data_IF_808751930822
#
_entry.id   IF_808751930822
#
_cell.length_a   1.000
_cell.length_b   1.000
_cell.length_c   1.000
_cell.angle_alpha   90.00
_cell.angle_beta   90.00
_cell.angle_gamma   90.00
#
_symmetry.space_group_name_H-M   'P 1'
#
loop_
_entity.id
_entity.type
_entity.pdbx_description
1 polymer ?
#
# COMPACT_ATOMS: atom_id res chain seq x y z
N UNK A 1 -17.32 -11.80 -14.14
CA UNK A 1 -17.75 -10.17 -13.02
C UNK A 1 -17.19 -9.37 -13.64
N UNK A 2 -15.89 -9.19 -14.42
CA UNK A 2 -15.06 -8.37 -14.53
C UNK A 2 -15.04 -8.68 -16.95
N UNK A 3 -16.01 -8.47 -17.50
CA UNK A 3 -16.08 -9.28 -18.70
C UNK A 3 -15.34 -8.19 -19.35
N UNK A 4 -15.48 -6.82 -18.95
CA UNK A 4 -14.54 -5.81 -19.73
C UNK A 4 -12.84 -6.02 -19.61
N UNK A 5 -12.39 -6.53 -18.70
CA UNK A 5 -11.60 -7.07 -18.58
C UNK A 5 -10.68 -8.09 -19.24
N UNK A 6 -11.45 -8.93 -20.14
CA UNK A 6 -11.31 -10.25 -20.58
C UNK A 6 -9.75 -10.18 -21.53
N UNK A 7 -9.69 -9.01 -22.32
CA UNK A 7 -8.86 -8.82 -23.39
C UNK A 7 -7.34 -8.62 -22.52
N UNK A 8 -7.77 -7.95 -21.44
CA UNK A 8 -6.36 -7.05 -21.02
C UNK A 8 -5.39 -8.36 -20.26
N UNK A 9 -4.23 -7.95 -20.47
CA UNK A 9 -3.06 -8.72 -19.58
C UNK A 9 -2.74 -7.97 -18.10
N UNK A 10 -3.19 -8.52 -17.09
CA UNK A 10 -3.12 -7.79 -15.82
C UNK A 10 -1.95 -7.76 -15.49
N UNK A 11 -0.99 -6.70 -14.89
CA UNK A 11 0.09 -6.74 -14.73
C UNK A 11 0.14 -5.69 -12.81
N UNK A 12 0.59 -6.33 -11.95
CA UNK A 12 0.84 -6.16 -10.88
C UNK A 12 2.07 -5.65 -10.80
N UNK A 13 2.23 -4.61 -10.31
CA UNK A 13 3.35 -3.82 -10.43
C UNK A 13 4.37 -3.83 -9.11
N UNK A 14 4.10 -4.47 -8.19
CA UNK A 14 4.70 -4.83 -6.96
C UNK A 14 5.46 -6.13 -6.42
N UNK A 15 6.24 -5.90 -6.00
CA UNK A 15 7.11 -7.30 -5.32
C UNK A 15 6.63 -7.47 -3.63
N UNK A 16 5.20 -6.87 -3.35
CA UNK A 16 4.73 -6.66 -2.17
C UNK A 16 3.72 -8.15 -1.83
N UNK A 17 4.33 -9.08 -1.04
CA UNK A 17 3.43 -10.05 -1.47
C UNK A 17 2.00 -10.40 -0.67
N UNK A 18 2.02 -9.61 0.48
CA UNK A 18 0.79 -8.82 0.95
C UNK A 18 -0.19 -8.35 -0.64
N UNK A 19 0.89 -7.70 -1.32
CA UNK A 19 -0.41 -6.93 -2.47
C UNK A 19 -0.70 -8.31 -3.62
N UNK A 20 0.59 -9.20 -3.43
CA UNK A 20 -0.28 -10.17 -4.40
C UNK A 20 -1.63 -11.09 -3.68
N UNK A 21 -1.28 -11.15 -2.42
CA UNK A 21 -2.05 -12.16 -2.19
C UNK A 21 -3.76 -11.13 -1.96
N UNK A 22 -3.77 -9.99 -1.88
CA UNK A 22 -5.05 -9.26 -1.68
C UNK A 22 -5.61 -9.17 -3.18
N UNK A 23 -4.64 -8.85 -4.28
CA UNK A 23 -5.27 -9.18 -5.58
C UNK A 23 -5.80 -10.57 -5.91
N UNK A 24 -5.12 -11.43 -5.87
CA UNK A 24 -5.63 -12.38 -6.04
C UNK A 24 -6.85 -13.27 -5.49
N UNK A 25 -7.00 -12.39 -4.16
CA UNK A 25 -8.37 -12.67 -3.70
C UNK A 25 -9.65 -12.03 -4.35
N UNK A 26 -9.32 -11.27 -5.29
CA UNK A 26 -10.41 -10.90 -6.10
C UNK A 26 -10.87 -12.06 -7.67
N UNK A 27 -10.40 -12.85 -7.40
CA UNK A 27 -10.70 -13.98 -8.37
C UNK A 27 -10.33 -13.53 -9.81
N UNK A 28 -9.19 -12.57 -9.81
CA UNK A 28 -8.63 -12.13 -11.11
C UNK A 28 -6.98 -12.63 -11.82
N UNK A 29 -7.03 -13.03 -12.97
CA UNK A 29 -6.01 -13.61 -13.51
C UNK A 29 -4.53 -12.46 -13.33
N UNK A 30 -3.26 -12.08 -12.56
CA UNK A 30 -2.60 -11.20 -13.12
C UNK A 30 -1.33 -11.76 -12.88
N UNK A 31 -0.23 -11.34 -13.80
CA UNK A 31 1.09 -11.14 -13.42
C UNK A 31 1.78 -10.48 -12.89
N UNK A 32 3.29 -10.47 -11.91
CA UNK A 32 3.61 -10.16 -11.40
C UNK A 32 4.79 -9.55 -12.12
N UNK A 33 4.99 -7.98 -12.70
CA UNK A 33 6.13 -7.47 -13.07
C UNK A 33 6.65 -6.42 -12.71
N UNK A 34 8.13 -6.24 -12.36
CA UNK A 34 8.91 -5.20 -11.44
C UNK A 34 9.76 -4.56 -12.34
N UNK A 35 9.61 -3.02 -12.23
CA UNK A 35 11.09 -2.07 -13.29
C UNK A 35 11.33 -2.09 -11.41
N UNK A 36 13.20 -2.17 -11.74
CA UNK A 36 14.09 -1.97 -10.38
C UNK A 36 14.48 -0.70 -11.01
N UNK A 37 14.85 -0.17 -9.68
CA UNK A 37 15.17 1.41 -9.60
C UNK A 37 14.39 2.57 -9.94
N UNK A 38 13.01 2.38 -10.04
CA UNK A 38 12.29 3.35 -9.91
C UNK A 38 12.89 4.56 -8.58
N UNK A 39 12.77 5.90 -9.47
CA UNK A 39 12.92 6.70 -7.85
C UNK A 39 11.64 7.11 -7.29
N UNK A 40 11.49 6.78 -5.78
CA UNK A 40 10.07 7.01 -5.29
C UNK A 40 10.15 8.03 -4.28
N UNK A 41 11.58 9.39 -4.57
CA UNK A 41 11.13 10.16 -3.50
C UNK A 41 10.25 11.15 -4.17
N UNK A 42 9.59 12.23 -2.99
CA UNK A 42 8.48 12.79 -3.18
C UNK A 42 8.91 13.92 -3.16
N UNK A 43 8.83 15.30 -3.52
CA UNK A 43 8.87 17.30 -3.16
C UNK A 43 8.75 17.03 -2.04
N UNK A 44 9.92 17.86 -0.92
CA UNK A 44 9.75 18.56 0.02
C UNK A 44 8.66 19.37 0.46
N UNK A 45 7.45 18.94 1.22
CA UNK A 45 6.34 20.24 2.15
C UNK A 45 5.36 19.39 0.85
N UNK A 46 5.55 18.50 0.06
CA UNK A 46 4.57 17.64 -0.68
C UNK A 46 3.00 17.54 1.13
N UNK A 47 1.97 18.06 0.59
CA UNK A 47 0.59 17.20 1.66
C UNK A 47 1.28 15.83 2.06
N UNK A 48 0.69 15.41 2.85
CA UNK A 48 1.38 14.14 3.47
C UNK A 48 0.01 13.33 2.79
N UNK A 49 -1.27 13.98 2.61
CA UNK A 49 -2.47 12.51 1.66
C UNK A 49 -2.03 12.33 0.61
N UNK A 50 -1.11 13.24 -0.35
CA UNK A 50 -0.95 12.85 -1.86
C UNK A 50 0.75 12.26 -1.84
N UNK A 51 1.32 12.08 -1.25
CA UNK A 51 2.25 11.48 -1.16
C UNK A 51 2.24 9.79 -2.04
N UNK A 52 1.53 8.84 -0.80
CA UNK A 52 1.36 7.73 -1.82
C UNK A 52 0.81 7.89 -2.72
N UNK A 53 -0.26 8.80 -3.54
CA UNK A 53 -0.52 8.48 -5.03
C UNK A 53 0.76 9.08 -5.81
N UNK A 54 1.44 10.05 -5.49
CA UNK A 54 2.59 10.45 -6.34
C UNK A 54 3.53 9.42 -6.52
N UNK A 55 4.17 8.54 -5.15
CA UNK A 55 4.80 7.70 -5.69
C UNK A 55 4.46 6.59 -6.67
N UNK A 56 2.55 5.92 -6.54
CA UNK A 56 2.32 5.32 -7.32
C UNK A 56 2.13 5.75 -8.71
N UNK A 57 2.22 7.46 -8.95
CA UNK A 57 2.02 7.80 -9.98
C UNK A 57 3.50 7.63 -10.98
N UNK A 58 4.70 7.62 -10.23
CA UNK A 58 5.96 7.87 -10.67
C UNK A 58 6.07 6.16 -11.40
N UNK A 59 5.58 5.16 -10.41
CA UNK A 59 5.91 4.08 -10.55
C UNK A 59 5.10 3.31 -12.48
N UNK A 60 3.78 4.26 -11.86
CA UNK A 60 2.88 4.28 -13.58
C UNK A 60 2.99 4.67 -14.37
N UNK A 61 3.68 5.61 -14.60
CA UNK A 61 4.71 6.62 -15.78
C UNK A 61 5.87 5.89 -16.18
N UNK A 62 6.89 4.94 -15.10
CA UNK A 62 7.71 4.32 -15.65
C UNK A 62 6.93 2.97 -16.81
N UNK A 63 6.13 2.29 -16.30
CA UNK A 63 5.72 1.11 -17.25
C UNK A 63 4.69 1.84 -18.46
N UNK A 64 4.45 2.92 -18.43
CA UNK A 64 3.69 3.34 -19.51
C UNK A 64 4.62 3.31 -20.82
N UNK A 65 6.26 3.56 -20.41
CA UNK A 65 7.25 3.76 -21.53
C UNK A 65 7.77 1.81 -21.92
N UNK A 66 7.44 0.97 -21.39
CA UNK A 66 8.01 -0.33 -21.54
C UNK A 66 6.22 -1.66 -21.87
N UNK A 67 5.05 -0.54 -21.20
CA UNK A 67 3.41 -1.77 -21.56
C UNK A 67 3.87 -2.08 -22.91
N UNK A 68 3.19 -3.21 -23.45
CA UNK A 68 2.27 -3.84 -24.39
C UNK A 68 0.77 -2.76 -24.47
N UNK A 69 0.18 -3.13 -25.75
CA UNK A 69 -0.81 -2.29 -25.84
C UNK A 69 -2.38 -3.09 -24.70
N UNK A 70 -2.02 -4.25 -25.02
CA UNK A 70 -3.08 -5.13 -24.07
C UNK A 70 -3.11 -4.98 -22.76
N UNK A 71 -2.23 -4.49 -21.99
CA UNK A 71 -1.43 -4.59 -20.51
C UNK A 71 -2.58 -4.00 -19.51
N UNK A 72 -2.69 -3.77 -18.74
CA UNK A 72 -3.76 -2.99 -17.63
C UNK A 72 -2.30 -3.21 -16.56
N UNK A 73 -1.64 -1.94 -16.31
CA UNK A 73 -0.97 -1.93 -14.86
C UNK A 73 -1.73 -1.66 -13.35
N UNK A 74 -1.30 -2.28 -13.05
CA UNK A 74 -2.06 -2.00 -11.51
C UNK A 74 -0.28 -1.33 -10.57
N UNK A 75 -0.03 -0.13 -10.57
CA UNK A 75 0.51 0.62 -9.46
C UNK A 75 -0.13 0.71 -7.85
N UNK A 76 1.00 1.05 -6.72
CA UNK A 76 0.40 1.31 -5.56
C UNK A 76 1.38 1.56 -4.60
N UNK A 77 1.35 2.26 -4.01
CA UNK A 77 2.16 2.94 -2.80
C UNK A 77 1.78 2.70 -1.37
N UNK A 78 2.47 3.25 -0.02
CA UNK A 78 1.29 2.71 1.08
C UNK A 78 2.41 3.53 1.83
N UNK A 79 1.79 4.76 2.63
CA UNK A 79 2.74 5.03 3.72
C UNK A 79 1.64 5.38 5.42
N UNK A 80 2.61 5.43 6.18
CA UNK A 80 1.64 6.00 7.59
C UNK A 80 1.75 7.38 8.02
N UNK A 81 0.87 8.00 8.37
CA UNK A 81 1.15 9.55 8.77
C UNK A 81 0.89 9.18 10.59
N UNK A 82 1.57 9.36 10.93
CA UNK A 82 1.19 10.41 12.75
C UNK A 82 0.85 11.54 12.98
N UNK A 83 0.33 12.20 13.35
CA UNK A 83 0.41 13.83 13.21
C UNK A 83 0.93 14.51 11.52
N UNK A 84 1.82 15.33 11.65
CA UNK A 84 2.69 16.07 10.10
C UNK A 84 3.61 14.84 9.91
N UNK A 85 3.85 13.28 10.46
CA UNK A 85 5.13 12.63 10.34
C UNK A 85 5.44 11.87 9.29
N UNK A 86 5.61 11.62 8.20
CA UNK A 86 5.56 10.32 7.56
C UNK A 86 6.48 9.14 7.96
N UNK A 87 5.73 7.93 8.25
CA UNK A 87 6.86 6.74 8.51
C UNK A 87 6.74 5.95 7.21
N UNK A 88 8.53 5.78 6.81
CA UNK A 88 8.32 5.16 5.72
C UNK A 88 8.81 3.54 6.43
N UNK A 89 9.16 2.49 5.86
CA UNK A 89 9.70 1.37 6.41
C UNK A 89 11.27 2.22 7.30
N UNK A 90 11.46 0.91 8.15
CA UNK A 90 12.16 1.31 9.49
C UNK A 90 13.43 0.80 8.83
N UNK A 91 14.82 1.33 8.79
CA UNK A 91 16.00 1.32 8.41
C UNK A 91 16.73 -0.06 9.35
N UNK A 92 16.02 -0.19 10.75
CA UNK A 92 16.80 -1.04 11.60
C UNK A 92 15.35 -1.87 12.64
N UNK A 93 16.07 -2.05 13.69
CA UNK A 93 15.01 -2.63 15.11
C UNK A 93 15.15 -1.27 16.10
N UNK A 94 16.03 -0.40 16.02
CA UNK A 94 16.15 0.71 16.86
C UNK A 94 15.09 2.31 16.12
N UNK A 95 14.90 1.89 14.51
CA UNK A 95 14.22 2.57 14.08
C UNK A 95 12.93 2.40 13.89
N UNK A 96 12.65 0.98 13.65
CA UNK A 96 11.36 0.08 14.06
C UNK A 96 10.58 0.62 15.42
N UNK A 97 11.85 0.52 16.66
CA UNK A 97 11.03 0.31 17.62
C UNK A 97 10.40 1.69 18.04
N UNK A 98 11.24 3.06 17.42
CA UNK A 98 11.06 4.55 17.53
C UNK A 98 9.59 4.84 16.68
N UNK A 99 9.68 3.88 15.77
CA UNK A 99 7.73 4.18 15.26
C UNK A 99 6.89 3.72 16.05
N UNK A 100 7.24 2.10 15.94
CA UNK A 100 5.99 1.94 17.14
C UNK A 100 5.74 2.48 18.16
N UNK A 101 6.79 3.00 19.04
CA UNK A 101 6.81 3.86 20.32
C UNK A 101 5.98 5.35 20.05
N UNK A 102 6.28 5.91 18.64
CA UNK A 102 5.19 6.94 17.87
C UNK A 102 3.77 6.70 17.95
N UNK A 103 3.63 5.29 17.23
CA UNK A 103 2.44 5.15 17.10
C UNK A 103 1.59 4.21 18.71
N UNK A 104 2.38 4.02 19.35
CA UNK A 104 1.24 3.54 20.40
C UNK A 104 0.47 4.75 21.25
N UNK A 105 -0.53 4.08 21.47
CA UNK A 105 -1.74 5.19 22.29
C UNK A 105 -2.15 6.18 21.55
N UNK A 106 -1.86 6.25 19.91
CA UNK A 106 -2.18 6.88 19.09
C UNK A 106 -3.07 6.27 18.00
N UNK A 107 -3.80 7.46 17.53
CA UNK A 107 -4.81 7.10 15.93
C UNK A 107 -3.16 7.51 15.07
N UNK A 108 -3.56 7.02 14.17
CA UNK A 108 -2.52 7.13 12.96
C UNK A 108 -3.44 6.74 11.84
N UNK A 109 -2.45 7.38 10.74
CA UNK A 109 -3.51 7.44 9.04
C UNK A 109 -2.64 6.41 8.35
N UNK A 110 -3.18 5.58 7.57
CA UNK A 110 -2.56 4.68 6.42
C UNK A 110 -3.41 5.25 5.31
N UNK A 111 -2.77 5.62 4.39
CA UNK A 111 -2.63 6.45 2.80
C UNK A 111 -2.46 5.01 2.06
N UNK A 112 -2.62 4.81 1.30
CA UNK A 112 -2.98 4.10 0.15
C UNK A 112 -3.03 4.56 -1.76
N UNK A 113 -2.12 4.86 -2.32
CA UNK A 113 -2.18 5.48 -3.69
C UNK A 113 -2.05 3.93 -4.53
N UNK A 114 -3.36 4.39 -5.65
CA UNK A 114 -3.24 3.18 -6.61
C UNK A 114 -3.52 4.06 -7.87
N UNK A 115 -2.57 3.66 -9.24
CA UNK A 115 -3.05 3.81 -10.43
C UNK A 115 -3.63 2.02 -11.44
N UNK A 116 -4.23 2.49 -12.26
CA UNK A 116 -4.66 1.71 -13.05
C UNK A 116 -4.36 2.01 -14.30
N UNK A 117 -3.59 1.90 -14.95
CA UNK A 117 -2.90 2.79 -15.82
C UNK A 117 -2.91 1.25 -17.49
N UNK A 118 -3.48 1.99 -18.42
CA UNK A 118 -3.74 1.22 -19.87
C UNK A 118 -3.43 2.09 -20.97
N UNK A 119 -2.78 1.81 -22.21
CA UNK A 119 -2.54 2.82 -23.11
C UNK A 119 -3.48 3.93 -23.19
N UNK A 120 -4.71 3.61 -22.88
CA UNK A 120 -5.94 4.83 -23.24
C UNK A 120 -6.61 5.11 -22.13
N UNK A 121 -5.97 4.69 -21.30
CA UNK A 121 -6.35 4.59 -19.74
C UNK A 121 -5.73 5.02 -18.44
N UNK A 122 -6.18 6.11 -17.71
CA UNK A 122 -5.72 6.39 -16.65
C UNK A 122 -6.55 6.47 -15.59
N UNK A 123 -6.42 5.81 -14.45
CA UNK A 123 -7.64 5.99 -13.31
C UNK A 123 -6.01 5.94 -12.37
N UNK A 124 -6.05 7.62 -11.30
CA UNK A 124 -5.35 7.49 -10.22
C UNK A 124 -6.45 7.65 -8.85
N UNK A 125 -6.18 6.84 -7.93
CA UNK A 125 -7.07 7.79 -6.16
C UNK A 125 -5.82 7.14 -5.29
N UNK A 126 -6.04 7.40 -4.16
CA UNK A 126 -5.78 7.41 -2.61
C UNK A 126 -7.24 7.09 -2.23
N UNK A 127 -6.96 6.12 -1.21
CA UNK A 127 -7.42 5.47 0.15
C UNK A 127 -7.26 5.55 1.18
N UNK A 128 -7.45 6.47 2.42
CA UNK A 128 -7.49 6.40 3.66
C UNK A 128 -8.08 5.83 4.74
N UNK A 129 -7.48 5.00 5.98
CA UNK A 129 -8.00 4.58 6.80
C UNK A 129 -7.02 5.31 7.89
N UNK A 130 -7.67 4.77 9.04
CA UNK A 130 -7.45 5.92 10.09
C UNK A 130 -7.36 4.36 11.37
N UNK A 131 -6.04 4.14 12.21
CA UNK A 131 -6.09 3.04 12.75
C UNK A 131 -5.53 3.32 14.55
N UNK A 132 -6.14 3.01 15.16
CA UNK A 132 -6.30 3.46 16.76
C UNK A 132 -5.25 2.34 17.27
N UNK A 133 -4.39 2.80 17.95
CA UNK A 133 -3.16 2.02 18.57
C UNK A 133 -3.59 1.89 20.19
N UNK A 134 -3.59 1.08 20.99
CA UNK A 134 -3.34 0.97 22.61
C UNK A 134 -2.40 1.87 22.84
N UNK A 135 -1.99 1.75 24.07
CA UNK A 135 -0.59 1.63 24.60
C UNK A 135 -0.18 0.39 24.46
N UNK A 136 1.56 0.79 24.11
CA UNK A 136 2.17 -0.33 23.78
C UNK A 136 3.33 -0.55 24.85
N UNK A 137 3.62 -1.92 25.64
CA UNK A 137 5.13 -1.41 26.33
C UNK A 137 6.05 -2.00 25.76
N UNK A 138 7.42 -1.27 26.40
CA UNK A 138 8.45 -1.85 25.73
C UNK A 138 8.43 -3.33 25.11
N UNK A 139 8.42 -4.31 26.09
CA UNK A 139 8.36 -5.69 25.81
C UNK A 139 7.42 -6.05 24.46
N UNK A 140 6.61 -5.10 24.44
CA UNK A 140 5.46 -6.26 23.28
C UNK A 140 6.55 -5.85 21.90
N UNK A 141 6.89 -3.91 22.05
CA UNK A 141 7.62 -3.86 20.72
C UNK A 141 8.49 -4.59 20.21
N UNK A 142 9.40 -4.92 21.42
CA UNK A 142 10.76 -5.55 21.19
C UNK A 142 10.72 -7.27 20.86
N UNK A 143 9.07 -7.45 21.73
CA UNK A 143 8.92 -9.43 21.38
C UNK A 143 8.43 -9.03 19.52
N UNK A 144 7.41 -8.07 19.32
CA UNK A 144 6.90 -8.05 18.12
C UNK A 144 8.22 -7.67 17.17
N UNK A 145 9.11 -6.89 17.43
CA UNK A 145 10.07 -6.59 16.33
C UNK A 145 11.32 -8.14 16.04
N UNK A 146 11.19 -8.76 17.26
CA UNK A 146 12.55 -9.55 17.25
C UNK A 146 11.81 -10.92 16.36
N UNK A 147 10.38 -10.84 16.50
CA UNK A 147 9.44 -12.16 15.81
C UNK A 147 9.04 -12.27 14.33
N UNK A 148 8.80 -11.13 14.48
CA UNK A 148 7.94 -10.58 12.97
C UNK A 148 8.71 -9.69 11.92
N UNK A 149 10.07 -9.53 12.44
CA UNK A 149 10.64 -8.56 11.63
C UNK A 149 10.10 -7.28 10.50
N UNK A 150 9.67 -6.50 11.02
CA UNK A 150 8.79 -5.69 10.11
C UNK A 150 9.69 -4.67 9.05
N UNK A 151 10.75 -4.90 8.82
CA UNK A 151 11.68 -4.23 7.78
C UNK A 151 10.96 -3.93 6.81
N UNK A 152 10.08 -4.47 5.99
CA UNK A 152 9.60 -4.09 5.20
C UNK A 152 7.75 -3.67 4.81
N UNK A 153 7.81 -3.27 5.72
CA UNK A 153 6.52 -2.33 6.23
C UNK A 153 6.80 -0.96 7.05
N UNK A 154 5.93 0.20 6.05
CA UNK A 154 5.74 1.01 6.22
C UNK A 154 5.02 1.36 7.83
N UNK A 155 5.60 2.26 8.46
CA UNK A 155 5.59 2.51 10.37
C UNK A 155 5.67 1.37 10.98
N UNK A 156 6.60 0.62 10.43
CA UNK A 156 6.96 -0.58 11.34
C UNK A 156 6.03 -1.76 11.62
N UNK A 157 5.13 -1.95 11.15
CA UNK A 157 3.51 -3.20 11.37
C UNK A 157 3.27 -3.49 10.21
N UNK A 158 2.34 -4.79 10.69
CA UNK A 158 1.34 -5.56 9.50
C UNK A 158 0.23 -5.88 10.65
N UNK A 159 -1.41 -4.81 10.36
CA UNK A 159 -2.04 -5.26 10.77
C UNK A 159 -2.53 -6.56 11.23
N UNK A 160 -2.25 -7.70 10.15
CA UNK A 160 -2.41 -8.69 9.83
C UNK A 160 -1.40 -9.90 10.67
N UNK A 161 -0.56 -9.20 11.66
CA UNK A 161 0.30 -10.02 12.65
C UNK A 161 -0.47 -9.58 14.04
N UNK A 162 0.77 -10.64 14.65
CA UNK A 162 0.31 -10.60 16.39
C UNK A 162 0.09 -8.88 16.78
N UNK A 163 1.03 -7.89 16.35
CA UNK A 163 0.75 -7.06 16.84
C UNK A 163 -0.46 -6.12 16.33
N UNK A 164 -1.32 -6.73 15.20
CA UNK A 164 -2.91 -5.91 15.05
C UNK A 164 -3.96 -6.61 15.92
N UNK A 165 -3.57 -7.82 16.57
CA UNK A 165 -4.41 -8.45 17.39
C UNK A 165 -4.26 -7.72 19.10
N UNK A 166 -3.00 -7.92 19.66
CA UNK A 166 -3.01 -6.68 20.85
C UNK A 166 -3.19 -5.48 20.93
N UNK A 167 -2.13 -4.43 19.77
CA UNK A 167 -2.25 -3.47 19.41
C UNK A 167 -3.27 -2.38 19.02
N UNK A 168 -4.37 -2.94 17.95
CA UNK A 168 -5.22 -2.21 17.60
C UNK A 168 -6.47 -2.55 18.15
N UNK A 169 -6.99 -1.17 18.87
CA UNK A 169 -7.85 -1.38 19.19
C UNK A 169 -9.53 -0.38 18.44
N UNK A 170 -9.00 -0.01 17.53
CA UNK A 170 -10.00 0.38 16.14
C UNK A 170 -9.54 1.04 15.08
N UNK A 171 -10.60 0.62 13.83
CA UNK A 171 -10.12 1.14 12.53
C UNK A 171 -11.41 1.79 11.74
N UNK A 172 -10.91 3.13 11.51
CA UNK A 172 -12.47 3.76 10.68
C UNK A 172 -11.48 3.62 8.82
N UNK A 173 -12.14 2.66 7.91
CA UNK A 173 -11.67 2.92 6.97
C UNK A 173 -11.62 1.27 6.17
N UNK A 174 -11.00 0.82 5.43
CA UNK A 174 -10.63 -0.55 5.18
C UNK A 174 -9.70 -1.50 5.49
N UNK A 175 -9.89 -1.81 6.14
CA UNK A 175 -8.41 -2.78 6.91
C UNK A 175 -7.30 -3.58 5.66
N UNK A 176 -7.87 -3.83 4.20
CA UNK A 176 -7.09 -3.95 3.52
C UNK A 176 -6.50 -2.90 2.45
N UNK A 177 -6.98 -1.62 2.90
CA UNK A 177 -5.71 -0.21 2.72
C UNK A 177 -4.46 -0.75 3.39
N UNK A 178 -5.23 -0.71 4.88
CA UNK A 178 -3.69 -0.65 5.75
C UNK A 178 -2.78 -2.06 5.54
N UNK A 179 -3.36 -2.97 5.24
CA UNK A 179 -2.60 -4.35 4.56
C UNK A 179 -2.03 -3.97 3.13
N UNK A 180 -2.24 -3.05 2.75
CA UNK A 180 -1.24 -1.95 1.35
C UNK A 180 -1.69 -2.15 0.18
N UNK A 181 -3.31 -2.76 -0.11
CA UNK A 181 -4.10 -2.36 -1.34
C UNK A 181 -5.53 -2.55 -1.20
N UNK A 182 -6.01 -1.75 -1.52
CA UNK A 182 -7.59 -1.52 -1.13
C UNK A 182 -8.50 -1.91 -2.51
N UNK A 183 -8.36 -3.63 -2.02
CA UNK A 183 -9.30 -4.03 -3.60
C UNK A 183 -10.56 -3.64 -3.54
N UNK A 184 -11.44 -3.50 -2.40
CA UNK A 184 -12.59 -3.40 -2.67
C UNK A 184 -12.94 -1.93 -3.81
N UNK A 185 -11.99 -0.94 -3.39
CA UNK A 185 -12.00 0.12 -3.89
C UNK A 185 -11.32 -0.09 -5.47
N UNK A 186 -10.13 -1.32 -5.76
CA UNK A 186 -9.68 -1.08 -6.84
C UNK A 186 -11.05 -2.59 -7.62
N UNK A 187 -11.37 -3.16 -7.12
CA UNK A 187 -12.56 -3.76 -7.66
C UNK A 187 -14.00 -2.70 -8.91
N UNK A 188 -14.00 -2.14 -7.86
CA UNK A 188 -15.22 -0.91 -8.33
C UNK A 188 -14.31 -0.30 -9.78
N UNK A 189 -13.17 0.21 -9.56
CA UNK A 189 -12.39 1.19 -10.67
C UNK A 189 -12.17 0.45 -11.62
N UNK A 190 -12.22 -0.81 -11.47
CA UNK A 190 -11.51 -2.03 -12.73
C UNK A 190 -12.72 -1.88 -13.51
N UNK A 191 -13.75 -2.17 -12.92
CA UNK A 191 -15.44 -2.26 -13.76
C UNK A 191 -15.26 -0.91 -14.72
N UNK A 192 -14.62 0.19 -14.28
CA UNK A 192 -15.04 1.02 -15.20
C UNK A 192 -13.66 1.27 -16.67
N UNK A 193 -13.11 0.37 -16.55
CA UNK A 193 -12.34 0.27 -17.43
C UNK A 193 -12.48 0.18 -18.62
N UNK A 194 -12.39 0.79 -19.82
CA UNK A 194 -12.74 0.58 -21.21
C UNK A 194 -12.67 -1.01 -21.26
N UNK A 195 -13.28 -1.62 -22.42
CA UNK A 195 -12.86 -2.70 -22.65
C UNK A 195 -12.64 -2.63 -24.59
N UNK A 196 -11.11 -3.51 -24.64
CA UNK A 196 -10.51 -3.57 -25.91
C UNK A 196 -10.58 -4.57 -26.72
#
# INVERSE_FOLDING_TARGET
MLENLRNYNIILASNSPRRKELLASLDIDFEVKTIKNIDESFPEGMPTSDIALYIAGKKADAYLKVMKDNELIITADTIVVVGDKVLEKPKDAADAHAMLRMLSGRTHTVVTGVCLTARKYSRRFSVTTDVNFSPLTDEEIEYYISHYRPFDKAGAYGIQEWIGYVGVSGLRGSYFNVMGLPVQRIYHELKKVPAI
#
